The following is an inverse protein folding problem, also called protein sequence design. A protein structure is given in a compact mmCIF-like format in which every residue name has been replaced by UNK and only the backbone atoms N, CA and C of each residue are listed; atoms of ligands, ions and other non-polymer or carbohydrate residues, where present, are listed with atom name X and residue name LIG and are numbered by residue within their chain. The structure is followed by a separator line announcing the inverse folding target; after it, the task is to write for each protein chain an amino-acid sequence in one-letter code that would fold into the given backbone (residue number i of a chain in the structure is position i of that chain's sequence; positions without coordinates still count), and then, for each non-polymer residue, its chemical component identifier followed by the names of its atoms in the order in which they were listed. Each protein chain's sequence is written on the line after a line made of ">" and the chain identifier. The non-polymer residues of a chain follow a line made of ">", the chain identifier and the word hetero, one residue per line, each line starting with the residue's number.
data_IF_553004624085
#
_entry.id   IF_553004624085
#
_cell.length_a   1.000
_cell.length_b   1.000
_cell.length_c   1.000
_cell.angle_alpha   90.00
_cell.angle_beta   90.00
_cell.angle_gamma   90.00
#
_symmetry.space_group_name_H-M   'P 1'
#
loop_
_entity.id
_entity.type
_entity.pdbx_description
1 polymer ?
#
# COMPACT_ATOMS: atom_id res chain seq x y z
N UNK A 1 7.09 1.75 16.18
CA UNK A 1 6.16 2.76 15.70
C UNK A 1 4.87 2.93 15.78
N UNK A 2 3.94 3.44 15.99
CA UNK A 2 2.88 3.51 16.60
C UNK A 2 2.52 3.46 14.75
N UNK A 3 1.69 3.12 14.12
CA UNK A 3 1.16 3.12 13.07
C UNK A 3 -0.38 4.21 13.45
N UNK A 4 0.15 5.18 13.05
CA UNK A 4 -1.03 6.52 13.57
C UNK A 4 -1.56 7.10 12.28
N UNK A 5 -2.77 7.92 12.42
CA UNK A 5 -3.92 8.34 11.71
C UNK A 5 -3.74 9.69 12.07
N UNK A 6 -3.46 10.60 11.53
CA UNK A 6 -3.62 12.27 12.02
C UNK A 6 -4.83 13.10 11.27
N UNK A 7 -5.53 13.33 11.66
CA UNK A 7 -7.13 13.78 11.29
C UNK A 7 -7.11 15.65 11.85
N UNK A 8 -6.87 16.38 10.63
CA UNK A 8 -6.84 17.80 11.35
C UNK A 8 -7.80 18.38 10.57
N UNK A 9 -9.07 18.99 11.61
CA UNK A 9 -10.07 19.89 11.26
C UNK A 9 -9.72 21.35 11.26
N UNK A 10 -9.87 22.21 10.30
CA UNK A 10 -9.38 23.87 10.60
C UNK A 10 -10.79 24.29 10.26
N UNK A 11 -10.97 24.89 11.56
CA UNK A 11 -12.74 25.62 10.90
C UNK A 11 -12.63 26.78 11.94
N UNK A 12 -13.45 28.22 11.47
CA UNK A 12 -13.59 29.34 12.19
C UNK A 12 -11.59 30.13 12.31
N UNK A 13 -11.00 29.37 12.17
CA UNK A 13 -9.62 29.69 11.83
C UNK A 13 -9.02 29.29 13.21
N UNK A 14 -9.86 28.34 13.61
CA UNK A 14 -9.40 27.35 14.79
C UNK A 14 -8.55 25.92 14.26
N UNK A 15 -7.93 25.08 14.63
CA UNK A 15 -7.33 24.23 14.13
C UNK A 15 -7.54 22.82 15.21
N UNK A 16 -8.17 21.65 15.24
CA UNK A 16 -8.45 20.84 15.89
C UNK A 16 -7.76 19.52 15.66
N UNK A 17 -7.28 18.76 16.40
CA UNK A 17 -6.07 17.84 16.00
C UNK A 17 -6.71 16.38 16.24
N UNK A 18 -6.28 15.70 15.74
CA UNK A 18 -7.06 14.41 16.76
C UNK A 18 -6.75 13.10 15.54
N UNK A 19 -5.98 11.95 17.21
CA UNK A 19 -5.64 10.84 16.30
C UNK A 19 -6.27 9.70 16.35
N UNK A 20 -6.15 8.59 15.31
CA UNK A 20 -5.99 7.32 15.68
C UNK A 20 -5.19 6.26 15.34
N UNK A 21 -4.71 5.53 16.42
CA UNK A 21 -3.95 4.17 16.48
C UNK A 21 -4.20 3.34 15.86
N UNK A 22 -5.24 3.21 14.90
CA UNK A 22 -6.25 2.24 14.87
C UNK A 22 -6.17 1.94 13.22
N UNK A 23 -6.61 3.31 12.72
CA UNK A 23 -6.76 3.49 11.49
C UNK A 23 -5.90 3.11 9.98
N UNK A 24 -4.99 3.39 10.09
CA UNK A 24 -3.96 3.77 8.84
C UNK A 24 -4.60 3.29 7.34
N UNK A 25 -5.17 1.93 7.60
CA UNK A 25 -5.77 1.38 6.62
C UNK A 25 -6.82 1.83 6.10
N UNK A 26 -7.29 2.64 6.91
CA UNK A 26 -9.15 2.81 6.65
C UNK A 26 -9.35 4.23 6.49
N UNK A 27 -7.97 5.32 6.19
CA UNK A 27 -8.18 6.80 6.14
C UNK A 27 -9.41 7.00 4.91
N UNK A 28 -9.16 6.49 3.59
CA UNK A 28 -10.13 6.09 2.66
C UNK A 28 -11.67 6.22 2.81
N UNK A 29 -11.85 5.52 3.75
CA UNK A 29 -13.45 4.71 4.03
C UNK A 29 -13.82 5.66 4.35
N UNK A 30 -13.62 6.24 5.77
CA UNK A 30 -13.75 7.49 6.22
C UNK A 30 -14.03 8.83 5.59
N UNK A 31 -13.10 9.14 4.94
CA UNK A 31 -13.19 10.86 4.17
C UNK A 31 -14.30 10.52 2.97
N UNK A 32 -14.62 9.22 2.47
CA UNK A 32 -15.72 8.81 1.64
C UNK A 32 -17.23 9.93 1.85
N UNK A 33 -16.95 9.81 3.16
CA UNK A 33 -19.15 10.45 3.53
C UNK A 33 -19.10 11.83 3.77
N UNK A 34 -17.93 12.51 3.22
CA UNK A 34 -18.59 13.88 3.39
C UNK A 34 -18.23 14.70 4.50
N UNK A 35 -18.07 16.08 4.61
CA UNK A 35 -17.63 16.83 5.18
C UNK A 35 -17.66 16.51 7.02
N UNK A 36 -19.56 15.91 6.78
CA UNK A 36 -20.07 16.15 7.91
C UNK A 36 -19.84 14.97 8.59
N UNK A 37 -20.03 13.77 8.19
CA UNK A 37 -19.66 12.15 8.42
C UNK A 37 -18.52 12.53 8.85
N UNK A 38 -17.31 12.25 8.31
CA UNK A 38 -15.74 13.07 8.45
C UNK A 38 -15.75 13.37 9.57
N UNK A 39 -15.65 14.71 9.93
CA UNK A 39 -15.93 15.77 11.25
C UNK A 39 -16.20 15.25 12.09
N UNK A 40 -17.52 14.69 12.12
CA UNK A 40 -18.59 13.82 13.42
C UNK A 40 -17.43 12.81 13.56
N UNK A 41 -16.76 12.14 12.77
CA UNK A 41 -15.93 10.55 12.72
C UNK A 41 -14.59 10.87 13.74
N UNK A 42 -13.89 12.09 12.61
CA UNK A 42 -12.27 12.91 13.30
C UNK A 42 -12.86 13.30 14.88
N UNK A 43 -13.82 13.97 14.78
CA UNK A 43 -13.78 14.44 16.86
C UNK A 43 -14.31 13.58 17.69
N UNK A 44 -14.20 12.17 17.37
CA UNK A 44 -13.98 11.39 18.24
C UNK A 44 -12.54 10.65 18.84
N UNK A 45 -12.18 10.62 17.98
CA UNK A 45 -10.74 10.43 18.11
C UNK A 45 -10.26 11.19 19.23
N UNK A 46 -8.85 10.26 19.77
CA UNK A 46 -8.11 10.65 20.94
C UNK A 46 -7.75 12.61 20.37
N UNK A 47 -8.57 13.45 21.05
CA UNK A 47 -8.12 14.82 21.35
C UNK A 47 -6.45 14.74 21.86
N UNK A 48 -6.07 15.36 20.76
CA UNK A 48 -4.71 15.89 21.51
C UNK A 48 -4.55 17.14 22.49
N UNK A 49 -4.71 17.84 23.33
CA UNK A 49 -4.96 19.16 23.99
C UNK A 49 -3.25 19.74 23.86
N UNK A 50 -2.94 19.80 23.04
CA UNK A 50 -1.11 20.17 22.68
C UNK A 50 -1.05 21.07 20.99
N UNK A 51 -0.10 21.49 20.73
CA UNK A 51 0.63 21.31 19.20
C UNK A 51 0.74 20.02 19.11
N UNK A 52 0.30 19.96 17.89
CA UNK A 52 0.68 19.15 17.40
C UNK A 52 1.91 18.51 17.15
N UNK A 53 2.40 17.23 18.22
CA UNK A 53 3.82 17.04 18.37
C UNK A 53 4.87 17.15 17.56
N UNK A 54 5.87 17.68 17.52
CA UNK A 54 6.80 18.04 16.90
C UNK A 54 7.43 16.79 16.34
N UNK A 55 7.17 15.30 16.95
CA UNK A 55 7.93 14.19 17.43
C UNK A 55 7.23 13.01 16.43
N UNK A 56 5.87 13.95 15.86
CA UNK A 56 4.54 12.66 15.49
C UNK A 56 4.70 12.07 14.61
N UNK A 57 5.22 10.61 14.69
CA UNK A 57 5.26 10.17 13.24
C UNK A 57 3.92 9.54 13.06
N UNK A 58 3.61 9.39 11.66
CA UNK A 58 2.32 9.35 11.20
C UNK A 58 2.01 8.29 10.09
N UNK A 59 1.84 7.31 9.54
CA UNK A 59 1.67 6.35 8.37
C UNK A 59 0.74 7.40 7.74
N UNK A 60 -0.47 7.99 7.85
CA UNK A 60 -1.74 8.72 7.41
C UNK A 60 -1.82 10.00 8.09
N UNK A 61 -2.66 10.55 7.38
CA UNK A 61 -3.06 12.34 7.35
C UNK A 61 -3.95 12.81 6.32
N UNK A 62 -5.40 13.16 7.14
CA UNK A 62 -6.08 13.94 6.54
C UNK A 62 -6.15 15.08 7.24
N UNK A 63 -6.08 16.72 6.75
CA UNK A 63 -6.34 18.07 7.16
C UNK A 63 -7.83 18.31 6.41
N UNK A 64 -8.54 18.45 6.50
CA UNK A 64 -9.88 19.26 6.58
C UNK A 64 -9.78 20.90 6.93
N UNK A 65 -9.56 21.38 5.58
CA UNK A 65 -10.16 22.86 5.93
C UNK A 65 -11.17 23.79 5.62
N UNK A 66 -12.20 23.71 6.40
CA UNK A 66 -13.59 24.13 6.01
C UNK A 66 -13.60 25.53 5.38
N UNK A 67 -13.00 26.92 6.08
CA UNK A 67 -12.78 27.45 5.71
C UNK A 67 -12.50 27.91 4.14
N UNK A 68 -11.78 27.42 3.82
CA UNK A 68 -11.17 27.64 2.34
C UNK A 68 -11.52 26.10 1.78
N UNK A 69 -12.22 25.18 1.95
CA UNK A 69 -13.02 24.08 1.27
C UNK A 69 -11.54 23.12 0.61
N UNK A 70 -10.79 23.05 1.31
CA UNK A 70 -9.52 22.26 0.62
C UNK A 70 -9.53 20.92 1.51
N UNK A 71 -9.17 19.97 1.35
CA UNK A 71 -8.94 18.57 1.63
C UNK A 71 -7.32 18.30 1.63
N UNK A 72 -6.48 18.12 2.10
CA UNK A 72 -5.15 17.69 1.97
C UNK A 72 -4.90 16.36 2.46
N UNK A 73 -4.93 14.83 1.82
CA UNK A 73 -5.01 13.69 2.50
C UNK A 73 -3.13 12.93 1.96
N UNK A 74 -2.75 12.40 3.23
CA UNK A 74 -2.11 11.37 3.32
C UNK A 74 -2.35 10.00 3.30
N UNK A 75 -1.94 9.07 2.67
CA UNK A 75 -2.44 7.58 3.01
C UNK A 75 -1.21 6.95 2.38
N UNK A 76 -1.73 5.64 2.77
CA UNK A 76 -0.83 4.09 2.48
C UNK A 76 -1.49 3.83 1.44
N UNK A 77 -0.92 3.85 0.23
CA UNK A 77 -1.54 3.81 -1.45
C UNK A 77 -1.81 2.42 -1.64
N UNK A 78 -1.68 1.14 -1.03
CA UNK A 78 -1.67 0.05 -1.27
C UNK A 78 -2.94 -0.38 -2.03
N UNK A 79 -4.57 0.18 -1.74
CA UNK A 79 -5.68 -0.27 -2.39
C UNK A 79 -5.73 0.83 -3.19
N UNK A 80 -5.62 1.56 -3.38
CA UNK A 80 -5.88 2.79 -4.65
C UNK A 80 -4.41 3.00 -5.29
N UNK A 81 -3.62 2.39 -5.55
CA UNK A 81 -2.30 2.21 -5.77
C UNK A 81 -2.24 2.53 -7.21
N UNK A 82 -3.23 0.96 -7.86
CA UNK A 82 -3.91 1.55 -9.73
C UNK A 82 -4.37 3.12 -9.78
N UNK A 83 -3.71 3.74 -11.17
CA UNK A 83 -4.39 4.88 -11.31
C UNK A 83 -5.87 5.22 -11.51
N UNK A 84 -6.19 3.89 -12.29
CA UNK A 84 -7.96 3.86 -12.56
C UNK A 84 -8.69 3.88 -11.10
N UNK A 85 -7.87 3.15 -10.08
CA UNK A 85 -9.16 2.79 -8.82
C UNK A 85 -9.07 4.14 -8.47
N UNK A 86 -7.93 4.76 -8.27
CA UNK A 86 -7.64 6.04 -7.98
C UNK A 86 -8.65 7.23 -8.62
N UNK A 87 -8.79 7.34 -9.50
CA UNK A 87 -8.71 8.55 -10.50
C UNK A 87 -10.67 8.00 -10.15
N UNK A 88 -11.23 7.42 -10.06
CA UNK A 88 -12.55 6.74 -9.65
C UNK A 88 -12.71 6.88 -8.28
N UNK A 89 -11.79 6.77 -7.42
CA UNK A 89 -11.87 7.43 -6.11
C UNK A 89 -12.15 8.92 -5.84
N UNK A 90 -10.99 9.31 -6.37
CA UNK A 90 -11.21 10.67 -6.71
C UNK A 90 -12.37 11.30 -7.38
N UNK A 91 -13.17 10.69 -8.07
CA UNK A 91 -14.65 10.81 -8.49
C UNK A 91 -15.42 10.86 -7.62
N UNK A 92 -15.42 9.67 -6.89
CA UNK A 92 -16.37 9.98 -5.49
C UNK A 92 -16.27 11.02 -4.71
N UNK A 93 -14.67 11.07 -4.34
CA UNK A 93 -14.46 12.07 -3.13
C UNK A 93 -15.00 13.18 -4.01
N UNK A 94 -14.87 13.75 -4.94
CA UNK A 94 -15.55 15.00 -5.42
C UNK A 94 -17.18 15.15 -5.59
N UNK A 95 -17.28 13.75 -5.44
CA UNK A 95 -19.00 13.89 -5.66
C UNK A 95 -19.63 13.98 -4.08
N UNK A 96 -18.72 13.65 -3.23
CA UNK A 96 -19.05 13.62 -1.40
C UNK A 96 -18.97 14.72 -1.20
N UNK A 97 -18.26 15.14 -1.74
CA UNK A 97 -17.49 16.55 -1.24
C UNK A 97 -17.89 17.94 -2.15
N UNK A 98 -18.91 18.55 -2.32
CA UNK A 98 -18.98 19.57 -3.17
C UNK A 98 -18.75 20.65 -3.16
N UNK A 99 -17.63 21.33 -3.86
CA UNK A 99 -17.00 22.41 -3.41
C UNK A 99 -15.69 22.73 -2.74
N UNK A 100 -15.41 21.65 -2.34
CA UNK A 100 -13.92 21.25 -1.66
C UNK A 100 -12.83 21.12 -3.23
N UNK A 101 -11.80 21.48 -2.78
CA UNK A 101 -10.91 21.12 -3.79
C UNK A 101 -9.89 19.81 -2.88
N UNK A 102 -8.96 19.34 -3.62
CA UNK A 102 -8.81 17.57 -3.00
C UNK A 102 -7.28 17.68 -3.52
N UNK A 103 -6.49 17.60 -2.45
CA UNK A 103 -4.82 17.34 -3.03
C UNK A 103 -4.33 16.35 -2.16
N UNK A 104 -3.29 15.86 -3.13
CA UNK A 104 -2.97 14.31 -2.45
C UNK A 104 -1.41 14.87 -1.72
N UNK A 105 -1.23 14.85 -0.57
CA UNK A 105 -0.05 15.14 -0.13
C UNK A 105 1.12 14.09 -0.42
N UNK A 106 1.79 14.73 -1.90
CA UNK A 106 2.84 13.91 -2.39
C UNK A 106 4.09 14.09 -1.86
N UNK A 107 4.49 15.51 -1.57
CA UNK A 107 5.84 15.35 -0.60
C UNK A 107 5.22 15.05 0.92
N UNK A 108 4.75 13.72 1.15
CA UNK A 108 4.35 13.06 2.46
C UNK A 108 4.23 14.32 3.67
N UNK A 109 4.25 13.64 4.71
CA UNK A 109 4.35 14.46 5.89
C UNK A 109 4.96 15.83 5.67
N UNK A 110 5.69 16.67 4.84
CA UNK A 110 5.48 17.60 4.58
C UNK A 110 4.36 18.54 4.20
N UNK A 111 3.45 17.69 3.34
CA UNK A 111 2.58 18.87 2.47
C UNK A 111 1.46 19.00 3.48
N UNK A 112 1.63 17.64 4.98
CA UNK A 112 0.52 17.86 5.98
C UNK A 112 0.94 18.85 6.53
N UNK A 113 1.68 19.47 7.03
CA UNK A 113 2.05 20.24 8.51
C UNK A 113 1.94 21.65 7.42
N UNK A 114 2.37 21.81 5.74
CA UNK A 114 2.07 23.03 5.16
C UNK A 114 0.48 23.18 4.68
N UNK A 115 -0.69 21.78 5.34
CA UNK A 115 -1.67 22.34 5.12
C UNK A 115 -2.40 22.76 6.31
N UNK A 116 -1.69 22.57 7.21
CA UNK A 116 -2.06 22.53 8.55
C UNK A 116 -1.63 24.05 9.02
N UNK A 117 -0.89 24.56 8.16
CA UNK A 117 -0.22 25.84 8.37
C UNK A 117 0.36 26.27 9.98
N UNK A 118 0.27 28.11 10.10
CA UNK A 118 0.91 28.44 11.65
C UNK A 118 -0.20 28.21 12.36
N UNK A 119 -0.26 27.94 13.38
CA UNK A 119 -0.77 27.74 14.78
C UNK A 119 -1.33 30.07 15.19
N UNK A 120 -2.18 29.75 15.79
CA UNK A 120 -2.42 31.02 16.27
C UNK A 120 -1.02 31.38 17.22
N UNK A 121 -0.28 30.72 17.89
CA UNK A 121 1.16 30.76 18.67
C UNK A 121 2.35 31.04 17.74
N UNK A 122 1.98 31.29 16.28
CA UNK A 122 3.07 31.14 15.33
C UNK A 122 4.49 30.83 15.31
N UNK A 123 4.10 29.22 16.06
CA UNK A 123 4.99 28.25 15.39
C UNK A 123 4.68 27.88 14.59
N UNK A 124 5.52 28.00 13.70
CA UNK A 124 5.94 27.55 12.19
C UNK A 124 6.17 26.33 12.30
N UNK A 125 5.65 25.54 12.18
CA UNK A 125 5.90 23.44 12.09
C UNK A 125 7.09 23.28 10.80
N UNK A 126 8.16 22.93 11.94
CA UNK A 126 9.31 22.82 10.96
C UNK A 126 9.38 22.32 9.85
N UNK A 127 9.68 22.86 8.56
CA UNK A 127 9.51 22.13 7.44
C UNK A 127 10.82 21.55 7.77
N UNK A 128 11.47 19.80 7.49
CA UNK A 128 12.29 19.13 7.80
C UNK A 128 12.99 19.54 6.55
N UNK A 129 14.06 20.21 6.17
CA UNK A 129 14.96 20.24 4.60
C UNK A 129 15.42 18.40 4.73
N UNK A 130 13.98 17.79 4.48
CA UNK A 130 14.99 16.41 4.64
C UNK A 130 15.43 15.96 2.90
N UNK A 131 16.55 15.54 3.26
CA UNK A 131 16.92 14.55 2.10
C UNK A 131 15.77 13.60 1.35
N UNK A 132 15.76 13.90 -0.40
CA UNK A 132 15.07 13.38 -0.61
C UNK A 132 14.01 11.69 -0.01
N UNK A 133 13.61 12.46 0.82
CA UNK A 133 12.92 10.70 1.05
C UNK A 133 11.86 10.17 -0.07
N UNK A 134 12.06 9.95 -1.24
CA UNK A 134 11.27 9.40 -2.27
C UNK A 134 11.54 7.97 -1.91
N UNK A 135 10.94 7.48 -1.38
CA UNK A 135 10.96 5.73 -0.55
C UNK A 135 11.19 4.96 -2.33
N UNK A 136 11.25 5.35 -3.23
CA UNK A 136 11.88 4.88 -4.49
C UNK A 136 13.46 3.98 -4.62
N UNK A 137 13.08 2.94 -4.99
CA UNK A 137 14.72 2.41 -5.22
C UNK A 137 15.46 3.14 -6.12
N UNK A 138 16.64 3.23 -5.42
CA UNK A 138 17.99 4.00 -5.88
C UNK A 138 18.28 3.13 -7.09
N UNK A 139 18.19 2.26 -7.27
CA UNK A 139 18.11 1.60 -8.57
C UNK A 139 17.57 0.20 -9.16
N UNK A 140 17.86 -0.60 -10.56
CA UNK A 140 17.12 -1.27 -10.35
C UNK A 140 17.98 -3.02 -9.92
N UNK A 141 18.81 -2.32 -10.20
CA UNK A 141 19.54 -3.81 -9.20
C UNK A 141 19.15 -4.20 -7.75
N UNK A 142 18.84 -2.61 -6.79
CA UNK A 142 18.03 -3.16 -5.92
C UNK A 142 16.55 -3.83 -5.94
N UNK A 143 16.03 -2.80 -6.98
CA UNK A 143 14.28 -3.57 -7.20
C UNK A 143 14.53 -5.30 -7.48
N UNK A 144 15.78 -5.63 -8.13
CA UNK A 144 15.74 -6.70 -8.65
C UNK A 144 16.02 -8.06 -7.83
N UNK A 145 17.10 -7.32 -6.67
CA UNK A 145 17.70 -8.23 -5.75
C UNK A 145 17.09 -8.34 -4.85
N UNK A 146 15.81 -7.61 -4.02
CA UNK A 146 15.26 -7.69 -3.22
C UNK A 146 14.53 -8.67 -3.24
N UNK A 147 14.24 -9.17 -4.78
CA UNK A 147 13.29 -10.47 -5.19
C UNK A 147 13.94 -11.63 -4.76
N UNK A 148 15.51 -11.83 -4.69
CA UNK A 148 15.83 -13.16 -5.00
C UNK A 148 16.18 -13.53 -3.46
N UNK A 149 16.33 -12.23 -2.68
CA UNK A 149 16.56 -12.37 -1.09
C UNK A 149 15.38 -13.34 -0.04
N UNK A 150 14.34 -12.70 -0.80
CA UNK A 150 12.97 -13.71 0.03
C UNK A 150 12.17 -15.11 -0.81
N UNK A 151 12.73 -15.43 -2.00
CA UNK A 151 12.44 -16.51 -3.02
C UNK A 151 13.13 -17.50 -2.95
N UNK A 152 13.36 -18.08 -1.86
CA UNK A 152 14.14 -19.42 -1.86
C UNK A 152 13.37 -20.68 -2.77
N UNK A 153 14.24 -20.76 -3.86
CA UNK A 153 13.81 -21.54 -5.08
C UNK A 153 13.10 -22.19 -5.07
N UNK A 154 11.46 -22.15 -5.69
CA UNK A 154 10.29 -22.52 -6.63
C UNK A 154 10.73 -21.84 -7.93
N UNK A 155 11.08 -22.59 -9.32
CA UNK A 155 10.74 -22.27 -10.39
C UNK A 155 10.00 -20.33 -10.71
N UNK A 156 10.65 -19.37 -11.35
CA UNK A 156 9.92 -18.87 -11.84
C UNK A 156 8.80 -19.16 -13.23
N UNK A 157 8.06 -19.55 -12.24
CA UNK A 157 6.97 -20.19 -13.35
C UNK A 157 5.15 -19.36 -13.28
N UNK A 158 5.38 -19.21 -12.03
CA UNK A 158 4.27 -18.57 -11.60
C UNK A 158 3.91 -17.25 -10.59
N UNK A 159 4.34 -16.49 -11.11
CA UNK A 159 3.54 -14.32 -10.81
C UNK A 159 2.45 -14.84 -9.84
N UNK A 160 2.11 -14.87 -9.07
CA UNK A 160 0.88 -15.23 -8.26
C UNK A 160 0.52 -13.83 -9.75
N UNK A 161 -0.83 -14.18 -9.72
CA UNK A 161 -1.76 -12.96 -10.20
C UNK A 161 -1.92 -11.78 -9.80
N UNK A 162 -1.75 -11.68 -8.86
CA UNK A 162 -2.09 -10.64 -7.99
C UNK A 162 -1.20 -9.48 -7.41
N UNK A 163 0.12 -9.80 -7.62
CA UNK A 163 1.16 -9.24 -7.28
C UNK A 163 1.19 -7.76 -8.27
N UNK A 164 1.40 -6.67 -7.24
CA UNK A 164 1.06 -5.37 -7.98
C UNK A 164 3.11 -4.90 -8.58
N UNK A 165 2.63 -4.39 -10.03
CA UNK A 165 4.06 -4.26 -10.55
C UNK A 165 3.88 -3.03 -11.57
N UNK A 166 5.38 -3.11 -11.56
CA UNK A 166 5.66 -1.46 -12.97
C UNK A 166 6.03 -2.13 -14.39
N UNK A 167 5.08 -1.76 -15.10
CA UNK A 167 5.43 -2.34 -16.41
C UNK A 167 6.34 -1.09 -17.10
N UNK A 168 7.35 -2.04 -17.81
CA UNK A 168 8.42 -0.96 -18.33
C UNK A 168 8.41 -1.21 -19.93
N UNK A 169 8.17 -0.78 -21.23
CA UNK A 169 8.54 -1.15 -22.72
C UNK A 169 9.71 -0.48 -23.05
N UNK A 170 10.57 -1.29 -23.88
CA UNK A 170 11.94 -0.51 -24.80
C UNK A 170 11.51 -1.07 -26.26
N UNK A 171 11.38 0.15 -26.87
CA UNK A 171 11.72 -0.19 -28.26
C UNK A 171 12.96 0.04 -29.02
N UNK A 172 13.13 -1.14 -29.64
CA UNK A 172 14.63 -1.18 -30.26
C UNK A 172 14.68 -0.27 -31.81
N UNK A 173 15.40 0.01 -32.35
CA UNK A 173 15.76 0.87 -33.60
C UNK A 173 15.18 0.01 -34.37
N UNK A 174 14.68 -1.66 -34.40
CA UNK A 174 14.11 -2.59 -35.27
C UNK A 174 12.52 -2.62 -35.38
N UNK A 175 12.31 -1.66 -34.32
CA UNK A 175 10.83 -1.56 -34.20
C UNK A 175 10.21 -2.89 -33.17
N UNK A 176 11.09 -4.00 -32.58
CA UNK A 176 10.72 -4.98 -31.95
C UNK A 176 10.18 -3.93 -30.29
N UNK A 177 9.25 -4.03 -29.41
CA UNK A 177 8.76 -3.78 -28.54
C UNK A 177 9.61 -4.97 -27.08
N UNK A 178 10.19 -5.19 -26.14
CA UNK A 178 10.85 -5.39 -25.29
C UNK A 178 9.66 -5.27 -23.90
N UNK A 179 9.06 -5.88 -23.38
CA UNK A 179 8.25 -5.72 -22.24
C UNK A 179 9.11 -6.57 -20.51
N UNK A 180 8.91 -5.47 -19.53
CA UNK A 180 9.71 -5.95 -18.67
C UNK A 180 8.30 -5.42 -17.61
N UNK A 181 8.83 -6.43 -16.39
CA UNK A 181 7.75 -6.08 -15.04
C UNK A 181 9.32 -6.21 -13.93
N UNK A 182 8.86 -5.16 -13.51
CA UNK A 182 9.50 -4.94 -12.26
C UNK A 182 8.79 -4.50 -11.47
N UNK A 183 9.04 -4.08 -9.77
CA UNK A 183 8.11 -3.87 -8.22
C UNK A 183 7.87 -2.39 -9.08
N UNK A 184 8.86 -1.89 -8.85
CA UNK A 184 8.61 -0.29 -8.95
C UNK A 184 9.63 0.06 -10.19
N UNK A 185 9.10 1.60 -11.32
CA UNK A 185 10.15 2.40 -11.33
C UNK A 185 11.40 2.77 -10.68
N UNK A 186 12.99 2.74 -10.62
CA UNK A 186 13.45 2.75 -10.24
C UNK A 186 14.11 4.57 -9.92
N UNK A 187 15.00 5.00 -9.40
CA UNK A 187 15.51 6.06 -9.64
C UNK A 187 16.76 6.49 -10.85
N UNK A 188 17.08 5.70 -11.09
CA UNK A 188 18.34 5.61 -12.03
C UNK A 188 17.71 5.08 -13.43
N UNK A 189 16.22 4.97 -13.57
CA UNK A 189 15.67 5.00 -14.59
C UNK A 189 14.83 5.74 -15.10
N UNK A 190 14.31 6.93 -13.81
CA UNK A 190 14.06 7.98 -13.90
C UNK A 190 15.17 8.93 -14.38
N UNK A 191 16.31 8.70 -14.07
CA UNK A 191 17.43 9.87 -13.82
C UNK A 191 18.35 9.46 -15.35
N UNK A 192 17.86 8.05 -16.17
CA UNK A 192 18.79 8.04 -17.35
C UNK A 192 19.87 7.31 -17.18
N UNK A 193 20.36 6.77 -16.31
CA UNK A 193 21.46 6.14 -15.73
C UNK A 193 22.15 5.08 -17.13
N UNK A 194 22.94 4.85 -17.38
CA UNK A 194 23.68 4.41 -18.87
C UNK A 194 23.47 3.10 -18.72
N UNK A 195 23.63 2.09 -17.36
CA UNK A 195 23.53 0.80 -17.12
C UNK A 195 22.39 0.42 -16.93
N UNK A 196 21.30 1.63 -16.68
CA UNK A 196 19.93 1.00 -15.75
C UNK A 196 19.72 0.03 -17.31
N UNK A 197 18.98 0.54 -17.88
CA UNK A 197 18.09 0.09 -19.13
C UNK A 197 19.11 -1.66 -19.95
N UNK A 198 20.33 -1.24 -19.92
CA UNK A 198 20.93 -2.70 -19.92
C UNK A 198 20.75 -3.42 -19.07
N UNK A 199 20.71 -3.19 -17.23
CA UNK A 199 20.24 -4.35 -16.50
C UNK A 199 18.77 -4.40 -16.95
N UNK A 200 18.07 -3.75 -17.06
CA UNK A 200 16.54 -3.88 -17.07
C UNK A 200 16.25 -5.33 -18.47
N UNK A 201 17.20 -4.83 -19.24
CA UNK A 201 17.27 -5.45 -20.63
C UNK A 201 17.82 -6.98 -20.58
N UNK A 202 18.72 -7.16 -19.24
CA UNK A 202 18.92 -8.56 -18.47
C UNK A 202 18.06 -9.40 -17.91
N UNK A 203 16.35 -8.79 -17.85
CA UNK A 203 15.73 -9.75 -17.22
C UNK A 203 15.14 -10.35 -18.02
N UNK A 204 14.37 -11.26 -17.43
CA UNK A 204 13.53 -12.44 -18.36
C UNK A 204 11.84 -11.30 -19.64
N UNK A 205 11.97 -11.96 -20.70
CA UNK A 205 11.10 -11.17 -21.20
C UNK A 205 9.79 -11.25 -20.78
N UNK A 206 8.68 -10.48 -20.55
CA UNK A 206 7.48 -10.74 -20.08
C UNK A 206 6.55 -10.36 -21.19
N UNK A 207 5.09 -10.74 -21.19
CA UNK A 207 3.77 -10.25 -21.61
C UNK A 207 3.53 -8.63 -20.97
N UNK A 208 2.32 -8.23 -22.24
CA UNK A 208 1.89 -7.17 -21.64
C UNK A 208 0.48 -7.60 -20.04
N UNK A 209 1.30 -6.78 -18.95
CA UNK A 209 0.12 -7.71 -17.64
C UNK A 209 -1.31 -6.80 -17.76
N UNK A 210 -2.01 -7.57 -17.29
CA UNK A 210 -3.25 -7.39 -17.31
C UNK A 210 -3.34 -5.60 -16.59
N UNK A 211 -3.82 -4.16 -16.61
CA UNK A 211 -4.23 -3.28 -15.95
C UNK A 211 -4.30 -3.69 -14.32
N UNK A 212 -5.21 -4.70 -13.94
CA UNK A 212 -5.37 -5.07 -12.51
C UNK A 212 -4.20 -5.05 -11.87
N UNK A 213 -2.88 -5.41 -12.48
CA UNK A 213 -1.78 -5.63 -11.50
C UNK A 213 -0.71 -3.86 -11.66
N UNK A 214 -0.78 -3.38 -12.85
CA UNK A 214 -0.20 -2.02 -12.90
C UNK A 214 -0.17 -0.96 -12.11
N UNK A 215 0.89 -0.54 -11.08
CA UNK A 215 0.72 0.52 -10.46
C UNK A 215 1.20 1.80 -11.16
N UNK A 216 2.34 1.35 -11.91
CA UNK A 216 2.89 2.31 -12.55
C UNK A 216 3.78 1.87 -13.99
N UNK A 217 4.38 2.39 -14.90
CA UNK A 217 4.86 2.40 -16.16
C UNK A 217 5.74 3.47 -16.63
N UNK A 218 6.51 2.92 -17.53
CA UNK A 218 7.68 3.96 -18.76
C UNK A 218 7.85 3.43 -19.88
N UNK A 219 7.99 3.68 -20.78
CA UNK A 219 8.07 3.40 -22.11
C UNK A 219 9.06 4.25 -22.32
N UNK A 220 10.39 3.71 -23.55
CA UNK A 220 11.49 4.43 -24.32
C UNK A 220 11.43 3.97 -25.84
N UNK A 221 11.01 4.62 -26.46
CA UNK A 221 10.81 4.97 -27.94
C UNK A 221 12.08 5.73 -28.50
N UNK A 222 13.12 4.87 -28.36
CA UNK A 222 14.73 5.61 -28.83
C UNK A 222 13.69 5.75 -30.60
N UNK A 223 14.09 5.29 -31.39
CA UNK A 223 13.22 5.75 -32.94
C UNK A 223 12.62 7.09 -33.12
N UNK A 224 11.98 7.08 -31.77
CA UNK A 224 11.08 8.73 -31.97
C UNK A 224 11.20 9.43 -31.21
N UNK A 225 12.83 9.35 -30.12
CA UNK A 225 12.88 9.78 -29.02
C UNK A 225 11.81 10.04 -28.11
N UNK A 226 11.38 9.44 -27.63
CA UNK A 226 10.22 9.73 -26.81
C UNK A 226 10.03 8.42 -25.56
N UNK A 227 10.25 9.14 -24.56
CA UNK A 227 9.92 8.55 -23.24
C UNK A 227 8.58 8.97 -22.83
N UNK A 228 7.64 7.66 -22.49
CA UNK A 228 6.46 8.55 -21.43
C UNK A 228 6.56 7.24 -20.15
N UNK A 229 5.91 8.18 -19.35
CA UNK A 229 5.99 7.67 -17.97
C UNK A 229 4.44 7.73 -17.08
N UNK A 230 4.32 6.99 -16.38
CA UNK A 230 2.84 7.30 -15.70
C UNK A 230 2.59 6.36 -14.43
N UNK A 231 1.74 6.89 -13.42
CA UNK A 231 1.50 5.97 -11.85
C UNK A 231 0.57 7.18 -11.00
N UNK A 232 0.65 6.53 -9.92
CA UNK A 232 0.51 7.20 -9.07
C UNK A 232 0.97 8.96 -8.76
N UNK A 233 0.89 9.48 -7.47
CA UNK A 233 0.94 10.99 -7.41
C UNK A 233 3.19 10.72 -7.31
N UNK A 234 3.28 10.18 -6.44
CA UNK A 234 4.79 10.32 -6.28
C UNK A 234 5.38 10.32 -7.63
N UNK A 235 5.11 9.32 -8.51
CA UNK A 235 5.90 9.08 -9.87
C UNK A 235 5.60 10.25 -10.73
N UNK A 236 4.35 11.14 -10.33
CA UNK A 236 4.09 12.50 -11.16
C UNK A 236 5.10 13.94 -10.74
N UNK A 237 5.57 13.56 -9.65
CA UNK A 237 6.23 14.66 -8.95
C UNK A 237 7.92 14.22 -9.76
N UNK A 238 7.92 13.07 -10.28
CA UNK A 238 9.58 13.17 -11.02
C UNK A 238 9.60 13.11 -12.24
N UNK A 239 8.85 14.04 -12.93
CA UNK A 239 8.46 14.33 -14.58
C UNK A 239 9.85 14.94 -14.53
N UNK A 240 9.62 16.69 -14.07
CA UNK A 240 11.03 17.01 -14.23
C UNK A 240 11.75 16.56 -14.15
N UNK A 241 12.36 16.04 -13.01
CA UNK A 241 13.74 15.13 -12.61
C UNK A 241 13.94 14.44 -14.12
N UNK A 242 13.04 13.60 -14.66
CA UNK A 242 12.98 12.60 -15.87
C UNK A 242 13.49 13.61 -17.16
N UNK A 243 12.95 14.46 -16.83
CA UNK A 243 13.13 15.74 -18.65
C UNK A 243 14.51 16.11 -18.44
N UNK A 244 15.13 16.50 -17.41
CA UNK A 244 15.82 16.87 -17.17
C UNK A 244 17.20 15.94 -17.49
N UNK A 245 16.70 15.08 -17.14
CA UNK A 245 18.16 13.63 -17.14
C UNK A 245 18.08 12.88 -18.59
N UNK A 246 16.52 12.69 -19.17
CA UNK A 246 16.06 12.36 -20.39
C UNK A 246 16.12 13.71 -21.51
N UNK A 247 17.59 14.42 -21.69
CA UNK A 247 17.50 15.71 -22.34
C UNK A 247 17.56 15.07 -23.97
N UNK A 248 17.97 13.98 -24.35
CA UNK A 248 17.80 13.72 -26.12
C UNK A 248 16.67 13.07 -26.15
N UNK A 249 15.27 13.31 -25.70
CA UNK A 249 14.05 12.50 -25.79
C UNK A 249 12.92 13.84 -25.24
N UNK A 250 11.88 13.62 -26.20
CA UNK A 250 10.59 14.11 -25.35
C UNK A 250 9.81 13.24 -24.44
N UNK A 251 10.30 13.17 -23.39
CA UNK A 251 9.35 12.86 -21.73
C UNK A 251 8.00 13.78 -21.90
N UNK A 252 6.77 12.19 -21.89
CA UNK A 252 5.61 12.70 -21.87
C UNK A 252 4.71 11.96 -20.85
N UNK A 253 3.77 12.85 -20.10
CA UNK A 253 3.36 12.26 -19.08
C UNK A 253 2.13 11.93 -19.42
N UNK A 254 1.73 10.34 -19.33
CA UNK A 254 0.62 9.30 -20.04
C UNK A 254 -0.74 9.56 -19.00
N UNK A 255 -1.46 10.49 -19.54
CA UNK A 255 -2.47 11.15 -18.58
C UNK A 255 -3.75 10.02 -18.60
N UNK A 256 -4.07 8.86 -19.47
CA UNK A 256 -4.72 7.89 -19.33
C UNK A 256 -3.96 6.95 -18.89
N UNK A 257 -2.57 6.84 -18.46
CA UNK A 257 -2.04 5.45 -17.92
C UNK A 257 -1.54 4.30 -19.00
N UNK A 258 -1.72 3.37 -18.64
CA UNK A 258 -1.89 1.84 -18.89
C UNK A 258 -2.87 2.04 -20.06
N UNK A 259 -3.89 2.68 -20.97
CA UNK A 259 -3.93 2.71 -21.92
C UNK A 259 -3.23 3.55 -23.10
N UNK A 260 -2.66 4.66 -22.49
CA UNK A 260 -1.62 5.54 -23.56
C UNK A 260 -0.24 4.41 -23.37
N UNK A 261 -0.06 3.81 -22.62
CA UNK A 261 1.05 2.56 -22.82
C UNK A 261 0.70 1.35 -23.56
N UNK A 262 -0.18 0.74 -23.56
CA UNK A 262 -0.63 -0.04 -24.74
C UNK A 262 -0.73 0.63 -25.96
N UNK A 263 -1.70 1.60 -25.88
CA UNK A 263 -1.65 2.71 -27.51
C UNK A 263 0.03 3.15 -28.05
N UNK A 264 0.94 3.20 -27.34
CA UNK A 264 1.87 3.43 -27.26
C UNK A 264 2.94 1.62 -28.13
N UNK A 265 2.71 1.25 -27.05
CA UNK A 265 3.39 -0.48 -27.59
C UNK A 265 3.04 -1.18 -28.67
N UNK A 266 1.98 -1.12 -28.57
CA UNK A 266 1.11 -1.75 -29.66
C UNK A 266 0.18 -2.94 -29.26
N UNK A 267 0.90 -4.06 -28.91
CA UNK A 267 0.01 -4.53 -28.08
C UNK A 267 -1.71 -4.26 -27.44
N UNK A 268 -2.43 -4.62 -27.67
CA UNK A 268 -3.50 -4.34 -26.43
C UNK A 268 -3.66 -5.04 -25.48
N UNK A 269 -3.02 -4.68 -24.47
CA UNK A 269 -3.31 -5.05 -22.82
C UNK A 269 -4.79 -5.52 -22.85
N UNK A 270 -5.57 -5.72 -21.36
CA UNK A 270 -6.49 -5.76 -20.97
C UNK A 270 -6.65 -4.48 -19.96
N UNK A 271 -7.36 -3.52 -20.14
CA UNK A 271 -8.01 -2.43 -19.71
C UNK A 271 -9.34 -2.88 -18.83
N UNK A 272 -8.92 -2.69 -17.87
CA UNK A 272 -10.58 -3.07 -16.25
C UNK A 272 -11.06 -1.95 -16.68
N UNK A 273 -12.42 -1.92 -16.48
CA UNK A 273 -13.88 -1.72 -16.67
C UNK A 273 -14.02 -0.67 -15.09
N UNK A 274 -14.76 0.12 -15.37
CA UNK A 274 -14.77 1.41 -13.96
C UNK A 274 -15.67 0.06 -13.27
N UNK A 275 -16.26 -0.63 -13.26
CA UNK A 275 -17.01 -1.72 -12.16
C UNK A 275 -15.50 -2.57 -11.49
N UNK A 276 -14.87 -3.43 -12.21
CA UNK A 276 -13.58 -4.12 -11.95
C UNK A 276 -12.75 -3.24 -11.15
N UNK A 277 -12.30 -1.86 -11.75
CA UNK A 277 -11.51 -0.46 -10.75
C UNK A 277 -12.44 -0.86 -8.95
N UNK A 278 -13.45 -0.11 -9.42
CA UNK A 278 -13.80 -0.16 -7.96
C UNK A 278 -13.92 -1.15 -7.22
N UNK A 279 -14.25 -2.67 -7.54
CA UNK A 279 -14.38 -3.40 -7.32
C UNK A 279 -13.19 -3.99 -6.29
N UNK A 280 -12.20 -3.55 -6.40
CA UNK A 280 -11.26 -3.74 -5.97
C UNK A 280 -11.36 -2.85 -4.14
N UNK A 281 -11.93 -1.46 -4.28
CA UNK A 281 -12.09 -0.81 -2.48
C UNK A 281 -13.44 -0.64 -1.97
N UNK A 282 -13.97 -1.34 -2.85
CA UNK A 282 -15.96 -1.43 -2.51
C UNK A 282 -16.18 -2.33 -1.08
N UNK A 283 -15.70 -3.16 -1.18
CA UNK A 283 -15.63 -3.68 0.55
C UNK A 283 -14.72 -2.88 1.50
N UNK A 284 -14.20 -2.32 1.17
CA UNK A 284 -13.60 -1.80 2.13
C UNK A 284 -14.13 -0.46 2.40
N UNK A 285 -14.43 0.63 1.48
CA UNK A 285 -15.14 1.35 1.62
C UNK A 285 -16.47 1.36 2.22
N UNK A 286 -17.68 -0.14 2.15
CA UNK A 286 -18.45 -0.45 2.51
C UNK A 286 -18.90 -0.56 4.08
N UNK A 287 -17.15 -1.41 4.50
CA UNK A 287 -17.32 -2.23 5.90
C UNK A 287 -17.16 -1.14 7.10
N UNK A 288 -18.60 -1.23 7.95
CA UNK A 288 -18.76 -0.45 8.91
C UNK A 288 -18.04 -1.29 10.03
N UNK A 289 -17.08 -2.37 9.75
CA UNK A 289 -16.37 -2.50 10.98
C UNK A 289 -15.45 -2.08 11.91
N UNK A 290 -14.91 -1.99 12.60
CA UNK A 290 -13.82 -1.29 13.29
C UNK A 290 -12.65 -2.75 12.74
N UNK A 291 -10.99 -2.13 12.08
CA UNK A 291 -10.35 -3.38 12.65
C UNK A 291 -10.15 -3.67 13.80
N UNK A 292 -10.23 -4.81 13.76
CA UNK A 292 -9.72 -5.49 15.06
C UNK A 292 -8.53 -5.67 15.60
N UNK A 293 -7.31 -5.37 15.91
CA UNK A 293 -6.23 -5.44 16.19
C UNK A 293 -5.77 -6.51 16.17
N UNK A 294 -6.31 -6.95 17.26
CA UNK A 294 -5.91 -8.84 17.86
C UNK A 294 -6.37 -9.65 16.34
N UNK A 295 -7.31 -9.32 16.02
CA UNK A 295 -8.01 -10.34 14.22
C UNK A 295 -6.66 -10.02 13.30
N UNK A 296 -5.91 -8.55 13.28
CA UNK A 296 -4.97 -8.60 12.08
C UNK A 296 -3.52 -9.29 12.78
N UNK A 297 -4.05 -9.12 13.63
CA UNK A 297 -2.64 -10.13 14.43
C UNK A 297 -2.78 -11.71 14.62
N UNK A 298 -3.45 -11.96 14.47
CA UNK A 298 -3.87 -13.48 14.69
C UNK A 298 -3.80 -13.35 12.81
N UNK A 299 -4.11 -12.73 11.90
CA UNK A 299 -4.06 -13.59 10.59
C UNK A 299 -2.33 -13.30 10.22
N UNK A 300 -1.65 -12.07 10.65
CA UNK A 300 -0.62 -11.79 10.48
C UNK A 300 0.27 -13.39 11.30
N UNK A 301 -0.09 -13.19 12.27
CA UNK A 301 0.68 -14.65 13.61
C UNK A 301 0.47 -15.88 12.78
N UNK A 302 -1.15 -15.94 12.18
CA UNK A 302 -0.91 -17.23 10.83
C UNK A 302 0.13 -17.38 10.04
N UNK A 303 0.29 -16.90 9.73
CA UNK A 303 1.49 -16.48 8.26
C UNK A 303 2.49 -16.66 8.48
N UNK A 304 3.36 -16.12 9.56
CA UNK A 304 4.15 -16.21 10.11
C UNK A 304 4.29 -16.76 11.01
N UNK A 305 3.64 -17.82 11.91
CA UNK A 305 3.37 -18.95 12.36
C UNK A 305 3.61 -19.84 11.57
N UNK A 306 2.97 -20.16 9.82
CA UNK A 306 3.10 -21.02 9.06
C UNK A 306 4.95 -20.92 8.46
N UNK A 307 5.38 -19.90 8.61
CA UNK A 307 6.39 -19.40 7.75
C UNK A 307 7.59 -19.83 8.75
N UNK A 308 7.40 -19.70 10.37
CA UNK A 308 8.71 -19.76 11.59
C UNK A 308 8.20 -21.51 11.88
N UNK A 309 7.41 -22.51 11.67
CA UNK A 309 6.70 -23.37 11.52
C UNK A 309 7.56 -24.31 10.03
N UNK A 310 7.97 -23.98 9.25
CA UNK A 310 8.65 -24.43 8.12
C UNK A 310 9.80 -24.00 8.33
N UNK A 311 10.38 -22.93 8.90
CA UNK A 311 11.97 -22.45 9.48
C UNK A 311 12.35 -23.70 10.26
N UNK A 312 10.97 -24.11 11.14
CA UNK A 312 11.83 -24.44 12.62
C UNK A 312 11.77 -26.00 11.89
N UNK A 313 10.95 -26.59 11.32
CA UNK A 313 11.37 -28.14 10.00
C UNK A 313 12.65 -27.84 9.98
N UNK A 314 12.89 -27.52 8.65
CA UNK A 314 14.44 -27.16 8.87
C UNK A 314 15.40 -26.97 9.23
N UNK A 315 15.52 -26.19 10.31
CA UNK A 315 16.11 -26.25 11.24
C UNK A 315 16.35 -27.23 12.09
N UNK A 316 15.35 -28.19 12.26
CA UNK A 316 15.27 -29.67 13.73
C UNK A 316 16.02 -30.43 12.30
N UNK A 317 15.40 -30.46 10.80
CA UNK A 317 16.52 -31.47 9.63
C UNK A 317 18.13 -31.17 10.59
N UNK A 318 18.26 -30.02 9.61
CA UNK A 318 19.66 -29.71 10.34
C UNK A 318 20.59 -30.05 11.45
N UNK A 319 19.94 -29.99 12.44
CA UNK A 319 20.17 -30.75 14.05
C UNK A 319 20.21 -31.86 14.10
N UNK A 320 19.32 -32.45 12.82
CA UNK A 320 19.05 -33.96 13.72
C UNK A 320 19.99 -34.60 12.88
N UNK A 321 20.24 -34.19 11.15
CA UNK A 321 21.01 -34.69 10.29
C UNK A 321 22.51 -34.79 10.45
N UNK A 322 23.22 -34.65 11.78
CA UNK A 322 24.43 -34.89 12.17
C UNK A 322 24.10 -36.23 13.31
N UNK A 323 23.09 -36.12 13.77
CA UNK A 323 22.85 -37.49 14.95
C UNK A 323 22.26 -38.37 14.01
N UNK A 324 22.02 -38.52 12.74
CA UNK A 324 21.26 -39.82 11.84
C UNK A 324 22.82 -40.44 11.51
N UNK A 325 23.30 -39.03 11.09
CA UNK A 325 24.68 -39.36 10.43
C UNK A 325 25.94 -40.42 11.88
N UNK A 326 25.92 -40.16 12.72
CA UNK A 326 26.67 -40.97 13.90
C UNK A 326 25.73 -41.83 13.90
N UNK A 327 24.30 -42.08 14.41
CA UNK A 327 23.63 -43.69 14.11
C UNK A 327 23.77 -43.88 12.94
N UNK A 328 23.91 -44.27 11.76
CA UNK A 328 24.54 -44.64 10.27
C UNK A 328 26.12 -45.44 10.84
N UNK A 329 27.07 -44.56 11.87
CA UNK A 329 28.37 -44.96 11.59
C UNK A 329 28.72 -45.97 12.68
N UNK A 330 27.69 -45.94 14.33
CA UNK A 330 27.94 -46.49 15.15
C UNK A 330 27.00 -47.22 15.93
N UNK A 331 26.33 -47.48 14.63
CA UNK A 331 24.88 -48.54 14.53
C UNK A 331 24.51 -48.69 16.34
N UNK A 332 24.34 -47.36 17.10
CA UNK A 332 23.78 -47.27 18.15
C UNK A 332 22.31 -46.76 17.75
N UNK A 333 21.50 -47.03 16.94
CA UNK A 333 19.91 -46.62 16.81
C UNK A 333 19.27 -45.98 18.04
N UNK A 334 19.02 -46.71 19.02
CA UNK A 334 18.57 -46.22 20.22
C UNK A 334 18.78 -45.16 21.16
N UNK A 335 20.11 -44.85 20.94
CA UNK A 335 20.58 -43.55 21.46
C UNK A 335 20.31 -42.32 20.71
N UNK A 336 20.33 -42.35 19.18
CA UNK A 336 19.86 -41.93 18.17
C UNK A 336 18.46 -41.42 18.43
N UNK A 337 17.74 -42.59 18.43
CA UNK A 337 16.22 -42.26 18.84
C UNK A 337 15.90 -41.21 19.98
N UNK A 338 16.60 -41.73 21.21
CA UNK A 338 16.27 -40.90 22.18
C UNK A 338 16.53 -39.44 21.95
N UNK A 339 18.15 -38.64 21.52
CA UNK A 339 18.60 -37.74 21.40
C UNK A 339 17.70 -36.71 20.42
N UNK A 340 16.95 -37.53 19.41
CA UNK A 340 16.16 -36.71 18.91
C UNK A 340 14.84 -36.21 18.87
N UNK A 341 14.18 -37.76 19.82
CA UNK A 341 13.38 -36.87 20.55
C UNK A 341 13.30 -35.56 21.80
N UNK A 342 14.85 -35.47 22.50
CA UNK A 342 15.05 -34.62 23.03
C UNK A 342 15.08 -33.68 22.54
N UNK A 343 15.84 -33.73 21.45
CA UNK A 343 15.69 -32.33 20.19
C UNK A 343 14.25 -31.70 20.25
N UNK A 344 13.48 -32.30 19.90
CA UNK A 344 12.53 -32.22 19.32
C UNK A 344 11.37 -31.44 20.23
N UNK A 345 11.54 -32.00 21.23
CA UNK A 345 10.67 -31.63 22.61
C UNK A 345 11.41 -30.13 22.98
N UNK A 346 12.83 -30.03 23.11
CA UNK A 346 13.56 -28.60 23.30
C UNK A 346 13.09 -28.06 22.34
N UNK A 347 13.00 -28.32 21.12
CA UNK A 347 12.47 -26.67 19.86
C UNK A 347 11.28 -26.51 20.15
N UNK A 348 10.13 -27.47 20.70
CA UNK A 348 8.80 -27.42 20.75
C UNK A 348 8.06 -26.41 21.52
N UNK A 349 8.91 -26.59 23.33
CA UNK A 349 9.11 -26.16 24.16
C UNK A 349 9.72 -24.28 24.29
N UNK A 350 10.98 -24.52 23.07
CA UNK A 350 11.33 -22.84 22.95
C UNK A 350 10.60 -22.50 22.28
N UNK A 351 9.77 -22.32 21.48
CA UNK A 351 8.66 -22.30 20.15
C UNK A 351 7.48 -21.60 21.32
N UNK A 352 7.21 -22.58 22.17
CA UNK A 352 6.03 -22.23 23.20
C UNK A 352 6.30 -20.91 24.45
N UNK A 353 7.53 -21.22 24.56
CA UNK A 353 7.80 -19.85 25.48
C UNK A 353 7.80 -18.47 24.71
N UNK A 354 8.80 -18.39 23.59
CA UNK A 354 8.79 -17.24 22.78
C UNK A 354 7.23 -17.11 22.44
N UNK A 355 6.30 -17.91 21.91
CA UNK A 355 4.84 -17.59 21.47
C UNK A 355 4.23 -16.72 23.11
N UNK A 356 4.75 -17.76 23.86
CA UNK A 356 3.78 -16.60 25.14
C UNK A 356 4.45 -15.53 25.69
N UNK A 357 6.30 -15.23 25.63
CA UNK A 357 6.27 -14.26 25.50
C UNK A 357 5.72 -13.14 24.77
N UNK A 358 6.14 -13.39 23.89
CA UNK A 358 5.21 -11.95 22.44
C UNK A 358 3.90 -11.99 22.98
N UNK A 359 3.05 -12.88 23.43
CA UNK A 359 1.82 -12.47 23.59
C UNK A 359 1.61 -11.60 24.62
N UNK A 360 2.63 -12.24 25.46
CA UNK A 360 2.50 -11.45 26.86
C UNK A 360 2.92 -9.84 26.77
N UNK A 361 4.27 -9.92 26.16
CA UNK A 361 4.34 -8.32 25.82
C UNK A 361 3.32 -7.80 25.36
N UNK A 362 2.54 -8.13 24.21
CA UNK A 362 1.80 -7.59 23.63
C UNK A 362 0.50 -6.97 24.72
N UNK A 363 0.04 -7.74 25.35
CA UNK A 363 -0.93 -7.58 26.55
C UNK A 363 -0.71 -6.90 27.58
N UNK A 364 0.25 -6.71 27.46
CA UNK A 364 0.68 -5.90 28.41
C UNK A 364 1.12 -4.34 28.46
N UNK A 365 1.55 -4.25 26.61
CA UNK A 365 1.93 -3.03 26.52
C UNK A 365 0.63 -2.04 25.98
N UNK A 366 -0.63 -2.56 26.50
CA UNK A 366 -2.00 -1.95 26.49
C UNK A 366 -2.94 -1.30 25.22
N UNK A 367 -2.06 -1.78 24.17
CA UNK A 367 -2.47 -1.42 22.39
C UNK A 367 -3.82 -1.74 21.90
N UNK A 368 -3.82 -3.10 22.83
CA UNK A 368 -5.41 -3.90 23.14
C UNK A 368 -6.59 -3.76 23.77
N UNK A 369 -6.22 -3.01 25.22
CA UNK A 369 -7.00 -3.05 26.04
C UNK A 369 -7.36 -1.61 26.01
N UNK A 370 -7.46 -1.31 24.80
CA UNK A 370 -8.57 0.16 25.26
C UNK A 370 -10.00 -0.65 24.76
N UNK A 371 -10.97 0.29 26.52
CA UNK A 371 -12.25 -0.38 26.56
C UNK A 371 -12.86 -0.18 25.33
N UNK A 372 -14.08 -1.06 24.86
CA UNK A 372 -14.85 -1.04 23.88
C UNK A 372 -15.53 0.48 23.90
N UNK A 373 -15.22 1.18 23.61
CA UNK A 373 -15.93 2.41 23.69
C UNK A 373 -17.25 2.55 22.80
N UNK A 374 -18.45 3.34 23.26
CA UNK A 374 -19.53 3.86 22.76
C UNK A 374 -19.56 3.87 21.13
N UNK A 375 -18.49 4.43 20.69
CA UNK A 375 -18.15 4.94 19.48
C UNK A 375 -18.86 4.14 18.21
N UNK A 376 -18.76 5.16 17.52
CA UNK A 376 -19.70 4.12 15.95
C UNK A 376 -17.92 4.30 15.45
N UNK A 377 -18.25 2.46 14.78
CA UNK A 377 -16.64 2.14 14.03
C UNK A 377 -16.60 2.95 13.00
N UNK A 378 -17.30 3.48 12.41
CA UNK A 378 -16.73 4.15 11.14
C UNK A 378 -17.46 5.37 10.83
N UNK A 379 -17.30 6.66 9.84
CA UNK A 379 -18.11 7.51 9.47
C UNK A 379 -19.10 6.69 8.78
N UNK A 380 -20.29 7.89 8.55
CA UNK A 380 -21.45 7.81 7.24
C UNK A 380 -22.61 6.57 8.33
N UNK A 381 -23.31 6.29 7.53
CA UNK A 381 -24.36 5.41 7.43
C UNK A 381 -23.35 3.87 8.57
N UNK A 382 -24.27 3.37 9.56
CA UNK A 382 -23.41 2.43 10.28
C UNK A 382 -24.45 1.04 9.63
N UNK A 383 -25.75 1.65 9.89
CA UNK A 383 -26.73 0.12 8.97
C UNK A 383 -26.07 -0.45 7.47
N UNK A 384 -25.56 -0.93 7.17
CA UNK A 384 -25.11 -2.00 5.75
C UNK A 384 -26.45 -1.38 4.73
N UNK A 385 -27.37 -1.88 4.95
CA UNK A 385 -28.31 -1.09 3.96
C UNK A 385 -29.00 -0.06 3.68
N UNK A 386 -28.42 0.97 4.85
CA UNK A 386 -28.35 2.53 4.44
C UNK A 386 -27.37 2.85 3.98
N UNK A 387 -25.97 2.21 4.16
CA UNK A 387 -24.64 2.89 3.77
C UNK A 387 -24.75 2.17 2.12
N UNK A 388 -25.29 1.01 1.82
CA UNK A 388 -24.95 0.70 0.41
C UNK A 388 -26.15 1.30 -0.23
N UNK A 389 -27.33 2.05 -0.02
CA UNK A 389 -27.91 2.61 -0.22
C UNK A 389 -27.59 4.29 -0.60
N UNK A 390 -26.59 4.71 0.20
CA UNK A 390 -25.85 6.02 0.51
C UNK A 390 -24.40 6.05 -0.72
N UNK A 391 -24.31 4.90 -0.97
CA UNK A 391 -23.31 4.11 -1.73
C UNK A 391 -23.94 4.71 -3.28
N UNK A 392 -25.10 3.71 -3.32
CA UNK A 392 -25.49 3.76 -5.00
C UNK A 392 -25.92 5.17 -5.27
N UNK A 393 -26.18 5.93 -4.58
CA UNK A 393 -26.64 7.86 -4.75
C UNK A 393 -25.18 7.99 -5.01
N UNK A 394 -24.13 7.98 -4.39
CA UNK A 394 -23.03 8.05 -4.53
C UNK A 394 -22.52 8.24 -5.95
N UNK A 395 -22.66 6.79 -6.32
CA UNK A 395 -22.13 6.08 -7.80
C UNK A 395 -22.95 6.92 -8.56
N UNK A 396 -24.13 7.27 -8.40
CA UNK A 396 -24.94 7.72 -9.71
C UNK A 396 -24.84 8.80 -9.81
N UNK A 397 -24.56 9.54 -8.85
CA UNK A 397 -24.28 11.15 -8.44
C UNK A 397 -22.86 11.53 -9.60
N UNK A 398 -21.96 10.01 -9.22
CA UNK A 398 -20.96 10.75 -9.97
C UNK A 398 -20.91 9.77 -11.40
N UNK A 399 -21.95 9.44 -12.17
CA UNK A 399 -22.23 8.72 -13.37
C UNK A 399 -21.13 7.61 -13.46
N UNK A 400 -21.01 6.90 -12.40
CA UNK A 400 -20.37 5.70 -12.27
C UNK A 400 -21.28 4.37 -12.00
N UNK A 401 -20.72 3.16 -12.55
CA UNK A 401 -21.34 1.82 -12.32
C UNK A 401 -22.15 1.27 -11.15
N UNK A 402 -23.37 0.70 -11.24
CA UNK A 402 -23.93 0.57 -9.76
C UNK A 402 -23.40 -0.48 -9.20
N UNK A 403 -23.49 -0.73 -7.97
CA UNK A 403 -23.29 -1.40 -6.69
C UNK A 403 -23.46 -3.11 -7.61
N UNK A 404 -24.80 -2.98 -8.19
CA UNK A 404 -25.26 -4.72 -8.67
C UNK A 404 -23.85 -4.78 -9.83
N UNK A 405 -23.43 -4.13 -10.22
CA UNK A 405 -22.45 -4.29 -11.56
C UNK A 405 -21.01 -4.34 -10.53
N UNK A 406 -20.88 -3.70 -10.17
CA UNK A 406 -19.63 -3.35 -9.13
C UNK A 406 -19.23 -4.93 -8.29
N UNK A 407 -20.19 -5.57 -7.88
CA UNK A 407 -20.03 -6.77 -7.16
C UNK A 407 -20.10 -8.07 -7.71
N UNK A 408 -20.29 -8.04 -8.94
CA UNK A 408 -19.80 -9.04 -9.58
C UNK A 408 -18.87 -9.55 -9.90
N UNK A 409 -17.52 -8.19 -9.87
CA UNK A 409 -16.32 -8.56 -9.48
C UNK A 409 -15.52 -8.39 -8.32
N UNK A 410 -16.31 -8.44 -7.84
CA UNK A 410 -15.39 -8.27 -6.19
C UNK A 410 -15.06 -10.19 -5.73
N UNK A 411 -13.81 -9.48 -5.07
CA UNK A 411 -13.42 -11.33 -5.27
C UNK A 411 -13.69 -11.24 -3.76
N UNK A 412 -13.21 -12.62 -3.26
CA UNK A 412 -13.25 -13.26 -1.82
C UNK A 412 -12.02 -12.44 -0.95
N UNK A 413 -11.01 -12.32 -1.63
CA UNK A 413 -9.92 -11.84 -1.26
C UNK A 413 -10.06 -10.37 -1.35
N UNK A 414 -11.11 -9.17 -2.01
CA UNK A 414 -10.85 -8.28 -1.73
C UNK A 414 -11.66 -7.60 -0.78
N UNK A 415 -12.69 -8.48 0.14
CA UNK A 415 -12.81 -8.27 1.28
C UNK A 415 -11.69 -8.21 2.29
N UNK A 416 -10.97 -6.89 2.71
CA UNK A 416 -9.64 -7.29 4.05
C UNK A 416 -10.28 -7.45 5.48
N UNK A 417 -11.64 -7.26 5.24
CA UNK A 417 -12.26 -7.84 6.15
C UNK A 417 -12.82 -9.28 6.81
N UNK A 418 -12.60 -10.10 5.39
CA UNK A 418 -12.82 -11.27 5.37
C UNK A 418 -11.58 -12.40 6.26
N UNK A 419 -10.14 -11.14 6.05
CA UNK A 419 -9.46 -11.77 6.75
C UNK A 419 -8.95 -11.25 8.41
N UNK A 420 -10.65 -11.06 8.58
CA UNK A 420 -10.57 -10.76 10.59
C UNK A 420 -11.93 -11.36 10.73
N UNK A 421 -12.86 -12.32 10.20
CA UNK A 421 -13.58 -13.12 10.52
C UNK A 421 -13.76 -14.25 10.54
#
# INVERSE_FOLDING_TARGET
>A
MSHASLNVLIQDGHTECYYDTVIVPITNRELLWGPDAFAAWARRGIAEEGAVGEDGDFDSAIVVDFDRKNVTWLDNPDSISIPRVQRLYERLLQTSWPGYEFRYASGGQNDIWSAVGENENGHVVAIYEDEEVDGRWSSIAEVITNYDSESEVEAIDAYDYDEERAWVSVFDDGGVVDHRWIDQISMDLICNDADAIDVLMSLPPADVPEECVVTEGMWVDSMRGEVGIWGGHSLRQQIEKTQSHWEDYKVIWAENGYEDHCAASGPMGVPMTDAQALARIMPSLLSTKRIDPAAVFDAIGGKLKRTAMQATGCLLMVLCAPIVLFGAVSGNWQAVGITIAMVVIATILLFKLIERKVAAKFSTDGLFNQPESDQPPAAGPLDDKQRRAAMEKILSAAGLPSLSEIDRYVRPEDDPMSLLT
#
